data_IF_007685575222
#
_entry.id   IF_007685575222
#
_cell.length_a   1.000
_cell.length_b   1.000
_cell.length_c   1.000
_cell.angle_alpha   90.00
_cell.angle_beta   90.00
_cell.angle_gamma   90.00
#
_symmetry.space_group_name_H-M   'P 1'
#
loop_
_entity.id
_entity.type
_entity.pdbx_description
1 polymer ?
#
# COMPACT_ATOMS: atom_id res chain seq x y z
N UNK A 1 3.96 -10.85 -7.92
CA UNK A 1 3.28 -9.65 -8.35
C UNK A 1 2.60 -9.61 -9.70
N UNK A 2 3.05 -9.98 -10.81
CA UNK A 2 2.13 -9.82 -12.02
C UNK A 2 1.23 -10.21 -11.86
N UNK A 3 0.23 -11.51 -11.03
CA UNK A 3 -1.04 -11.90 -11.12
C UNK A 3 -2.04 -10.77 -10.83
N UNK A 4 -1.55 -9.97 -9.66
CA UNK A 4 -2.26 -9.24 -8.54
C UNK A 4 -2.31 -7.66 -9.61
N UNK A 5 -1.20 -7.63 -10.23
CA UNK A 5 -0.86 -6.23 -11.30
C UNK A 5 -1.88 -6.25 -12.55
N UNK A 6 -2.18 -7.41 -13.12
CA UNK A 6 -2.88 -7.93 -14.51
C UNK A 6 -4.45 -7.70 -13.77
N UNK A 7 -4.69 -8.39 -12.62
CA UNK A 7 -6.53 -8.44 -12.05
C UNK A 7 -6.49 -6.64 -11.54
N UNK A 8 -5.75 -6.00 -11.12
CA UNK A 8 -5.88 -4.21 -11.05
C UNK A 8 -6.09 -3.79 -12.43
N UNK A 9 -5.48 -4.14 -12.86
CA UNK A 9 -5.16 -3.22 -14.38
C UNK A 9 -6.96 -3.85 -14.99
N UNK A 10 -6.89 -5.33 -14.91
CA UNK A 10 -8.64 -5.64 -15.46
C UNK A 10 -9.73 -5.03 -14.38
N UNK A 11 -9.35 -4.71 -13.29
CA UNK A 11 -10.44 -4.46 -12.56
C UNK A 11 -11.18 -3.18 -13.17
N UNK A 12 -12.94 -2.94 -12.73
CA UNK A 12 -13.14 -1.77 -13.06
C UNK A 12 -13.83 -0.76 -12.21
N UNK A 13 -13.67 -1.48 -10.66
CA UNK A 13 -13.96 -0.84 -9.70
C UNK A 13 -12.91 -0.07 -9.63
N UNK A 14 -13.53 1.27 -8.81
CA UNK A 14 -12.49 2.84 -7.68
C UNK A 14 -11.24 1.69 -7.19
N UNK A 15 -12.02 1.00 -5.80
CA UNK A 15 -11.13 -0.05 -5.06
C UNK A 15 -11.64 -1.14 -5.53
N UNK A 16 -10.07 -1.88 -4.74
CA UNK A 16 -9.59 -3.20 -5.38
C UNK A 16 -9.73 -4.09 -4.20
N UNK A 17 -10.08 -4.88 -3.25
CA UNK A 17 -9.87 -5.80 -2.83
C UNK A 17 -8.97 -6.84 -3.34
N UNK A 18 -7.86 -7.30 -2.50
CA UNK A 18 -7.55 -8.71 -2.78
C UNK A 18 -7.38 -9.32 -1.27
N UNK A 19 -7.27 -10.88 -1.30
CA UNK A 19 -7.42 -11.79 -0.79
C UNK A 19 -6.59 -12.89 -1.14
N UNK A 20 -5.91 -14.00 0.22
CA UNK A 20 -4.90 -14.89 -0.32
C UNK A 20 -5.95 -16.28 -1.16
N UNK A 21 -6.07 -16.88 -2.12
CA UNK A 21 -6.97 -18.21 -2.65
C UNK A 21 -6.98 -19.61 -1.32
N UNK A 22 -6.17 -19.47 -0.23
CA UNK A 22 -6.10 -20.69 0.34
C UNK A 22 -7.19 -20.62 1.69
N UNK A 23 -8.30 -19.64 1.12
CA UNK A 23 -9.37 -19.62 2.55
C UNK A 23 -8.91 -19.56 3.62
N UNK A 24 -7.73 -18.49 4.15
CA UNK A 24 -7.04 -17.78 5.66
C UNK A 24 -7.75 -16.65 5.57
N UNK A 25 -8.00 -16.01 5.03
CA UNK A 25 -8.47 -14.71 5.21
C UNK A 25 -10.43 -14.67 4.80
N UNK A 26 -10.68 -13.82 5.80
CA UNK A 26 -12.23 -14.13 5.81
C UNK A 26 -13.05 -13.33 4.86
N UNK A 27 -13.73 -13.16 3.95
CA UNK A 27 -14.34 -12.10 3.17
C UNK A 27 -15.40 -11.27 3.98
N UNK A 28 -15.91 -11.87 5.07
CA UNK A 28 -16.94 -11.30 6.06
C UNK A 28 -16.05 -9.88 6.43
N UNK A 29 -14.40 -10.00 6.37
CA UNK A 29 -13.85 -8.78 7.10
C UNK A 29 -13.97 -7.71 6.04
N UNK A 30 -14.22 -7.84 5.12
CA UNK A 30 -14.32 -6.33 3.75
C UNK A 30 -15.30 -5.32 3.95
N UNK A 31 -16.41 -5.53 4.22
CA UNK A 31 -17.04 -4.40 4.82
C UNK A 31 -16.79 -3.67 5.72
N UNK A 32 -15.84 -4.46 6.63
CA UNK A 32 -15.35 -3.08 8.19
C UNK A 32 -14.20 -2.42 7.49
N UNK A 33 -13.31 -2.85 6.24
CA UNK A 33 -12.08 -2.46 5.22
C UNK A 33 -12.89 -1.61 4.87
N UNK A 34 -14.21 -2.13 4.02
CA UNK A 34 -15.01 -0.75 3.03
C UNK A 34 -15.04 0.63 3.83
N UNK A 35 -16.13 0.41 5.14
CA UNK A 35 -16.30 1.93 5.84
C UNK A 35 -15.72 2.31 6.54
N UNK A 36 -14.26 2.01 6.83
CA UNK A 36 -13.24 2.02 7.40
C UNK A 36 -12.71 3.41 5.64
N UNK A 37 -12.40 2.62 5.05
CA UNK A 37 -12.07 3.19 3.43
C UNK A 37 -13.07 4.47 3.01
N UNK A 38 -14.05 4.87 3.29
CA UNK A 38 -15.47 5.31 3.23
C UNK A 38 -15.13 6.27 4.52
N UNK A 39 -15.13 6.63 5.39
CA UNK A 39 -15.28 7.42 6.18
C UNK A 39 -15.02 8.48 6.03
N UNK A 40 -15.33 9.69 6.09
CA UNK A 40 -14.94 10.98 5.76
C UNK A 40 -14.14 11.62 7.30
N UNK A 41 -13.79 10.85 8.27
CA UNK A 41 -12.75 11.47 8.92
C UNK A 41 -11.18 10.89 9.32
N UNK A 42 -11.44 9.64 8.13
CA UNK A 42 -10.49 9.50 7.53
C UNK A 42 -9.65 10.29 6.49
N UNK A 43 -7.87 10.20 6.84
CA UNK A 43 -7.31 11.03 6.18
C UNK A 43 -8.13 11.07 4.57
N UNK A 44 -7.79 12.30 3.58
CA UNK A 44 -8.58 12.19 2.44
C UNK A 44 -7.27 12.12 1.68
N UNK A 45 -6.12 11.32 2.18
CA UNK A 45 -5.24 10.87 1.10
C UNK A 45 -5.39 9.66 1.69
N UNK A 46 -6.15 8.72 2.23
CA UNK A 46 -6.17 7.19 1.98
C UNK A 46 -6.07 6.83 1.03
N UNK A 47 -4.54 6.21 0.67
CA UNK A 47 -4.71 4.68 -0.64
C UNK A 47 -4.91 3.58 -0.21
N UNK A 48 -4.57 3.03 1.14
CA UNK A 48 -4.25 1.87 0.72
C UNK A 48 -5.21 1.54 2.20
N UNK A 49 -6.38 0.25 3.21
CA UNK A 49 -6.18 -0.36 3.86
C UNK A 49 -5.52 -1.59 4.46
N UNK A 50 -4.92 -1.97 5.04
CA UNK A 50 -3.94 -3.12 5.24
C UNK A 50 -5.17 -4.27 6.69
N UNK A 51 -5.46 -5.32 6.04
CA UNK A 51 -5.37 -6.33 7.84
C UNK A 51 -4.46 -6.61 8.31
N UNK A 52 -4.94 -6.25 9.51
CA UNK A 52 -3.81 -6.39 10.50
C UNK A 52 -4.36 -8.47 11.49
N UNK A 53 -3.78 -9.23 11.19
CA UNK A 53 -4.26 -10.46 11.58
C UNK A 53 -3.96 -10.88 13.33
N UNK A 54 -5.08 -10.67 13.88
CA UNK A 54 -5.22 -10.60 15.55
C UNK A 54 -4.54 -11.78 16.23
N UNK A 55 -4.80 -13.19 15.26
CA UNK A 55 -3.93 -13.98 16.26
C UNK A 55 -3.04 -14.83 14.88
N UNK A 56 -2.19 -15.31 14.53
CA UNK A 56 -1.42 -16.28 14.06
C UNK A 56 -1.30 -17.56 14.98
N UNK A 57 -1.49 -18.64 13.94
CA UNK A 57 -1.71 -19.90 14.60
C UNK A 57 -0.05 -20.53 13.90
N UNK A 58 0.59 -19.60 14.12
CA UNK A 58 2.16 -20.19 13.75
C UNK A 58 2.86 -20.65 14.87
N UNK A 59 4.02 -21.93 14.78
CA UNK A 59 4.88 -22.64 15.87
C UNK A 59 5.66 -20.97 16.19
N UNK A 60 5.92 -20.98 17.58
CA UNK A 60 7.27 -19.81 18.63
C UNK A 60 7.64 -19.55 17.72
N UNK A 61 8.69 -20.35 17.52
CA UNK A 61 10.06 -19.87 16.49
C UNK A 61 9.31 -19.63 15.39
N UNK A 62 8.62 -19.87 14.69
CA UNK A 62 8.36 -18.78 13.49
C UNK A 62 7.45 -17.81 13.49
N UNK A 63 6.83 -17.55 14.79
CA UNK A 63 6.30 -16.21 15.30
C UNK A 63 7.34 -14.81 15.64
N UNK A 64 8.83 -15.22 16.36
CA UNK A 64 9.49 -14.75 16.71
C UNK A 64 10.34 -14.34 15.39
N UNK A 65 10.99 -15.02 14.31
CA UNK A 65 11.45 -14.82 13.54
C UNK A 65 11.10 -14.09 12.59
N UNK A 66 9.60 -14.02 12.41
CA UNK A 66 8.67 -12.66 11.94
C UNK A 66 8.65 -11.82 12.29
N UNK A 67 8.14 -11.45 13.56
CA UNK A 67 8.49 -10.67 14.35
C UNK A 67 9.58 -9.65 14.35
N UNK A 68 11.03 -10.35 14.17
CA UNK A 68 12.11 -9.45 14.11
C UNK A 68 12.43 -9.33 12.91
N UNK A 69 11.51 -10.20 11.63
CA UNK A 69 11.99 -9.63 10.10
C UNK A 69 11.07 -8.56 10.21
N UNK A 70 10.01 -7.91 10.52
CA UNK A 70 9.08 -7.39 10.48
C UNK A 70 9.03 -5.94 11.00
N UNK A 71 9.78 -5.78 12.26
CA UNK A 71 10.34 -5.07 12.68
C UNK A 71 12.15 -4.51 12.43
N UNK A 72 12.25 -5.34 11.76
CA UNK A 72 13.34 -4.49 11.13
C UNK A 72 13.19 -3.70 9.64
N UNK A 73 12.04 -4.23 8.98
CA UNK A 73 11.59 -4.03 7.83
C UNK A 73 10.87 -2.86 8.02
N UNK A 74 9.81 -2.58 9.60
CA UNK A 74 9.60 -1.56 9.94
C UNK A 74 10.36 -0.34 10.14
N UNK A 75 11.42 -0.80 10.79
CA UNK A 75 12.48 0.55 11.34
C UNK A 75 13.16 0.78 9.86
N UNK A 76 13.62 -0.15 8.39
CA UNK A 76 14.40 0.38 7.64
C UNK A 76 13.47 1.39 6.57
N UNK A 77 11.76 0.62 6.18
CA UNK A 77 11.16 1.86 5.20
C UNK A 77 10.04 2.53 6.41
N UNK A 78 10.49 2.39 7.63
CA UNK A 78 9.50 3.50 8.29
C UNK A 78 7.83 3.60 7.76
N UNK A 79 7.27 2.38 7.59
CA UNK A 79 5.77 1.72 6.67
C UNK A 79 4.95 1.97 8.05
N UNK A 80 5.26 1.67 9.35
CA UNK A 80 4.33 1.54 10.68
C UNK A 80 3.48 0.71 10.30
N UNK A 81 4.06 -0.78 9.64
CA UNK A 81 2.66 -1.93 9.15
C UNK A 81 3.57 -3.33 10.13
N UNK A 82 2.48 -3.61 10.89
CA UNK A 82 3.21 -4.75 11.48
C UNK A 82 3.07 -5.78 11.05
N UNK A 83 2.33 -6.18 10.32
CA UNK A 83 1.72 -7.30 9.06
C UNK A 83 1.57 -6.82 8.16
N UNK A 84 2.70 -6.95 6.90
CA UNK A 84 2.74 -6.41 5.90
C UNK A 84 2.22 -7.92 5.02
N UNK A 85 2.13 -9.49 5.67
CA UNK A 85 1.87 -10.76 4.87
C UNK A 85 0.64 -10.84 4.80
N UNK A 86 -0.35 -9.91 5.29
CA UNK A 86 -1.65 -10.31 5.25
C UNK A 86 -2.29 -10.31 3.75
N UNK A 87 -3.12 -11.05 3.68
CA UNK A 87 -3.62 -10.66 2.13
C UNK A 87 -4.58 -10.19 1.69
N UNK A 88 -5.61 -9.84 2.95
CA UNK A 88 -6.75 -8.91 3.09
C UNK A 88 -6.05 -7.65 2.86
N UNK A 89 -6.95 -6.97 1.58
CA UNK A 89 -5.55 -5.22 1.80
C UNK A 89 -7.09 -5.04 1.21
N UNK A 90 -7.53 -3.44 1.53
CA UNK A 90 -8.39 -2.81 0.34
C UNK A 90 -7.29 -1.54 -0.69
N UNK A 91 -7.53 -0.99 -1.70
CA UNK A 91 -7.04 0.04 -2.03
C UNK A 91 -7.28 0.42 -3.34
N UNK A 92 -7.32 1.92 -3.49
CA UNK A 92 -7.75 2.71 -4.23
C UNK A 92 -6.75 2.11 -5.65
N UNK A 93 -7.76 1.67 -6.83
CA UNK A 93 -7.04 1.45 -7.70
C UNK A 93 -6.28 2.14 -8.33
N UNK A 94 -6.08 3.24 -8.59
CA UNK A 94 -5.68 4.39 -9.25
C UNK A 94 -4.55 4.50 -8.43
N UNK A 95 -4.53 4.43 -6.98
CA UNK A 95 -2.95 4.70 -6.43
C UNK A 95 -2.12 3.85 -6.44
N UNK A 96 -2.69 2.39 -6.51
CA UNK A 96 -1.94 1.10 -6.60
C UNK A 96 -1.24 1.26 -8.14
N UNK A 97 -2.13 1.67 -9.36
CA UNK A 97 -1.41 1.83 -10.92
C UNK A 97 -0.25 2.87 -10.86
N UNK A 98 -0.20 3.84 -9.62
CA UNK A 98 1.20 4.71 -9.85
C UNK A 98 2.23 3.89 -8.93
N UNK A 99 2.11 3.18 -8.51
CA UNK A 99 3.09 2.58 -7.82
C UNK A 99 4.33 1.90 -8.66
N UNK A 100 5.80 2.00 -8.31
CA UNK A 100 6.60 1.36 -9.01
C UNK A 100 6.60 -0.11 -9.83
N UNK A 101 6.43 -0.65 -10.66
CA UNK A 101 6.08 -2.13 -10.46
C UNK A 101 7.61 -2.67 -10.54
N UNK A 102 7.29 -3.67 -9.78
CA UNK A 102 8.52 -4.87 -9.49
C UNK A 102 8.04 -6.34 -9.13
N UNK A 103 8.48 -7.52 -9.07
CA UNK A 103 8.31 -8.45 -8.71
C UNK A 103 8.19 -8.74 -6.96
N UNK A 104 7.64 -9.31 -6.62
CA UNK A 104 7.50 -9.66 -5.04
C UNK A 104 7.01 -7.74 -5.02
N UNK A 105 6.58 -6.94 -5.09
CA UNK A 105 6.21 -5.76 -4.87
C UNK A 105 5.03 -5.60 -3.94
N UNK A 106 4.24 -6.89 -3.74
CA UNK A 106 3.08 -6.99 -2.73
C UNK A 106 2.98 -7.12 -1.29
N UNK A 107 4.59 -7.36 -1.15
CA UNK A 107 4.70 -7.38 0.18
C UNK A 107 5.57 -6.07 0.71
N UNK A 108 5.49 -4.83 -0.03
CA UNK A 108 5.60 -4.23 -0.05
C UNK A 108 5.06 -2.93 0.18
N UNK A 109 3.95 -3.22 -0.45
CA UNK A 109 2.77 -2.23 -0.92
C UNK A 109 2.45 -0.99 0.48
N UNK A 110 2.44 -1.02 1.44
CA UNK A 110 2.43 0.18 2.64
C UNK A 110 3.14 0.72 2.36
N UNK A 111 4.55 0.43 2.70
CA UNK A 111 5.94 1.20 2.22
C UNK A 111 5.56 1.82 0.65
N UNK A 112 5.16 1.71 -0.89
CA UNK A 112 5.20 2.36 -1.71
C UNK A 112 3.84 3.46 -1.54
N UNK A 113 2.44 2.71 -0.75
CA UNK A 113 1.79 3.66 -0.88
C UNK A 113 2.31 5.17 -0.40
N UNK A 114 2.65 5.03 1.14
CA UNK A 114 3.54 5.90 1.40
C UNK A 114 4.43 6.75 0.62
N UNK A 115 5.36 6.35 0.02
CA UNK A 115 6.05 6.87 -1.05
C UNK A 115 5.33 7.53 -1.77
N UNK A 116 4.02 7.32 -2.13
CA UNK A 116 3.57 7.90 -3.25
C UNK A 116 2.71 9.03 -2.60
N UNK A 117 2.72 8.99 -1.19
CA UNK A 117 2.24 9.91 -0.52
C UNK A 117 0.82 10.00 0.11
N UNK A 118 0.22 8.69 -0.32
CA UNK A 118 -0.75 7.92 0.09
C UNK A 118 -0.81 7.71 1.62
N UNK A 119 -1.65 7.78 2.56
CA UNK A 119 -2.02 6.98 3.85
C UNK A 119 -2.59 5.52 3.96
N UNK A 120 -2.05 5.04 4.96
CA UNK A 120 -2.50 3.69 5.14
C UNK A 120 -2.89 3.55 6.53
N UNK A 121 -4.35 3.21 6.53
CA UNK A 121 -4.67 2.30 7.66
C UNK A 121 -4.39 0.82 8.13
N UNK A 122 -4.78 0.79 9.38
CA UNK A 122 -4.75 -0.96 9.52
C UNK A 122 -6.27 -1.34 9.96
N UNK A 123 -6.73 -2.39 9.46
CA UNK A 123 -7.77 -2.92 10.54
C UNK A 123 -7.72 -4.29 10.81
N UNK A 124 -8.23 -4.77 12.53
CA UNK A 124 -8.10 -5.81 12.84
C UNK A 124 -8.81 -6.65 11.62
N UNK A 125 -8.23 -7.97 11.51
CA UNK A 125 -8.94 -9.01 10.69
C UNK A 125 -8.90 -10.50 10.96
N UNK A 126 -9.96 -11.72 11.04
CA UNK A 126 -9.82 -12.87 10.95
C UNK A 126 -8.92 -13.11 10.26
N UNK A 127 -8.34 -14.22 10.86
CA UNK A 127 -7.47 -15.57 10.25
C UNK A 127 -7.84 -16.66 10.54
N UNK A 128 -8.14 -17.45 9.38
CA UNK A 128 -8.69 -19.03 9.12
C UNK A 128 -7.36 -19.76 9.89
N UNK A 129 -7.37 -20.80 9.95
CA UNK A 129 -6.32 -22.34 9.60
C UNK A 129 -6.65 -22.59 7.90
N UNK A 130 -5.66 -22.95 7.63
CA UNK A 130 -5.60 -23.50 6.10
C UNK A 130 -6.29 -24.63 6.12
N UNK A 131 -7.51 -24.58 4.91
CA UNK A 131 -8.35 -25.98 4.58
C UNK A 131 -7.43 -26.42 3.63
N UNK A 132 -6.48 -25.63 2.59
CA UNK A 132 -6.09 -26.44 1.50
C UNK A 132 -4.70 -25.93 1.17
N UNK A 133 -4.10 -26.70 0.41
CA UNK A 133 -2.72 -26.78 0.37
C UNK A 133 -1.31 -27.07 1.29
N UNK A 134 -0.14 -27.39 0.92
CA UNK A 134 0.77 -27.05 1.93
C UNK A 134 1.96 -26.28 1.11
N UNK A 135 2.83 -25.62 2.19
CA UNK A 135 3.74 -24.63 2.01
C UNK A 135 5.05 -25.38 0.88
N UNK A 136 4.67 -24.80 -0.17
CA UNK A 136 5.77 -25.26 -1.41
C UNK A 136 6.81 -24.47 -1.64
N UNK A 137 7.73 -23.70 -0.64
CA UNK A 137 8.54 -23.10 -0.86
C UNK A 137 9.70 -23.04 0.20
N UNK A 138 10.87 -23.26 -0.24
CA UNK A 138 12.01 -23.56 0.76
C UNK A 138 12.78 -22.15 1.38
N UNK A 139 13.03 -22.09 2.23
CA UNK A 139 13.13 -21.28 3.39
C UNK A 139 14.40 -20.15 2.67
N UNK A 140 15.42 -20.89 2.64
CA UNK A 140 16.77 -19.71 2.15
C UNK A 140 16.04 -19.10 0.90
N UNK A 141 15.85 -19.85 -0.29
CA UNK A 141 15.59 -18.53 -1.46
C UNK A 141 15.02 -17.28 -0.85
N UNK A 142 13.73 -17.83 -0.14
CA UNK A 142 12.97 -16.48 0.33
C UNK A 142 13.32 -15.49 0.98
N UNK A 143 14.50 -15.69 1.92
CA UNK A 143 14.97 -14.83 2.32
C UNK A 143 16.49 -13.98 2.01
N UNK A 144 17.08 -14.85 0.45
CA UNK A 144 17.94 -13.82 0.07
C UNK A 144 17.22 -12.41 -0.74
N UNK A 145 16.04 -13.22 -1.65
CA UNK A 145 15.21 -12.47 -2.36
C UNK A 145 14.20 -11.69 -1.63
N UNK A 146 14.05 -11.75 -0.24
CA UNK A 146 13.54 -10.72 0.68
C UNK A 146 14.33 -9.45 0.64
N UNK A 147 15.75 -9.87 1.14
CA UNK A 147 16.73 -9.38 1.97
C UNK A 147 16.75 -7.81 0.19
N UNK A 148 17.11 -8.68 -0.59
CA UNK A 148 17.70 -7.59 -1.84
C UNK A 148 16.49 -6.60 -2.19
N UNK A 149 15.00 -6.88 -2.21
CA UNK A 149 13.95 -6.57 -2.52
C UNK A 149 13.93 -5.39 -1.64
N UNK A 150 14.32 -5.26 -0.24
CA UNK A 150 13.93 -4.86 1.14
C UNK A 150 15.11 -3.62 0.73
N UNK A 151 16.14 -4.25 0.02
CA UNK A 151 17.07 -2.13 0.10
C UNK A 151 17.10 -1.97 -1.27
N UNK A 152 16.22 -2.58 -2.03
CA UNK A 152 15.80 -2.08 -3.10
C UNK A 152 14.44 -1.05 -3.31
N UNK A 153 13.67 -1.36 -2.57
CA UNK A 153 12.59 -0.67 -1.84
C UNK A 153 13.37 0.53 -0.53
N UNK A 154 14.32 0.32 -0.32
CA UNK A 154 14.50 1.65 0.39
C UNK A 154 15.45 2.65 -0.29
N UNK A 155 15.76 2.36 -1.30
CA UNK A 155 16.82 3.03 -2.32
C UNK A 155 15.73 3.51 -2.91
N UNK A 156 14.20 3.02 -3.15
CA UNK A 156 13.08 3.33 -4.31
C UNK A 156 12.33 4.92 -2.92
N UNK A 157 12.30 4.28 -1.64
CA UNK A 157 11.73 5.40 -0.59
C UNK A 157 12.66 6.40 -0.52
N UNK A 158 14.36 6.69 -0.64
CA UNK A 158 15.16 7.61 -0.43
C UNK A 158 14.91 8.55 -1.87
N UNK A 159 14.23 7.87 -3.27
CA UNK A 159 14.56 8.41 -4.33
C UNK A 159 13.28 8.99 -4.23
N UNK A 160 12.12 8.66 -4.02
CA UNK A 160 11.00 9.51 -3.90
C UNK A 160 10.71 10.87 -3.89
N UNK A 161 10.35 11.64 -4.75
CA UNK A 161 9.12 13.03 -4.64
C UNK A 161 8.57 12.68 -5.62
N UNK A 162 7.37 13.55 -4.95
CA UNK A 162 6.11 13.40 -5.51
C UNK A 162 5.94 15.02 -5.69
N UNK A 163 5.62 15.36 -6.81
CA UNK A 163 5.61 16.40 -7.75
C UNK A 163 4.10 17.18 -6.94
N UNK A 164 4.02 18.39 -6.39
CA UNK A 164 2.78 19.48 -6.22
C UNK A 164 2.67 20.05 -7.71
N UNK A 165 1.66 20.34 -8.11
CA UNK A 165 1.11 20.96 -9.15
C UNK A 165 0.92 22.30 -7.86
N UNK A 166 1.37 23.02 -8.70
CA UNK A 166 0.69 24.55 -7.62
C UNK A 166 -0.54 24.81 -8.63
N UNK A 167 -1.68 25.35 -8.19
CA UNK A 167 -2.27 26.10 -9.11
C UNK A 167 -1.47 27.59 -9.43
N UNK A 168 -1.93 28.00 -10.49
CA UNK A 168 -1.51 29.19 -11.37
C UNK A 168 -2.55 30.47 -10.68
N UNK A 169 -2.01 31.12 -9.41
CA UNK A 169 -2.78 32.00 -9.52
C UNK A 169 -3.39 32.82 -10.00
N UNK A 170 -4.46 32.83 -10.69
CA UNK A 170 -4.94 34.21 -11.74
C UNK A 170 -5.14 35.64 -11.44
N UNK A 171 -4.22 35.66 -10.62
CA UNK A 171 -4.43 37.27 -9.88
C UNK A 171 -3.10 37.58 -10.69
N UNK A 172 -2.47 37.29 -11.60
CA UNK A 172 -1.50 37.61 -12.55
C UNK A 172 -2.16 38.22 -13.89
N UNK A 173 -3.14 37.82 -14.11
CA UNK A 173 -3.62 38.33 -15.79
C UNK A 173 -5.03 39.73 -15.65
N UNK A 174 -5.26 40.04 -13.95
CA UNK A 174 -5.76 41.54 -13.80
C UNK A 174 -4.76 42.54 -13.67
N UNK A 175 -3.86 42.69 -13.67
CA UNK A 175 -2.69 43.55 -13.12
C UNK A 175 -2.10 43.89 -14.70
N UNK A 176 -1.77 43.30 -16.17
CA UNK A 176 -1.37 43.21 -17.10
C UNK A 176 -2.27 44.11 -17.89
N UNK A 177 -3.92 43.97 -17.80
CA UNK A 177 -5.33 45.08 -18.30
C UNK A 177 -5.15 46.15 -17.88
N UNK A 178 -4.89 46.92 -16.16
CA UNK A 178 -4.76 48.16 -16.43
C UNK A 178 -3.52 48.81 -16.92
N UNK A 179 -2.74 48.74 -17.16
CA UNK A 179 -1.30 49.15 -17.74
C UNK A 179 -1.54 50.05 -19.02
N UNK A 180 -2.33 49.21 -19.99
CA UNK A 180 -2.54 49.44 -21.53
C UNK A 180 -3.46 50.63 -21.76
N UNK A 181 -4.58 51.03 -20.21
CA UNK A 181 -5.64 51.85 -20.79
C UNK A 181 -5.33 53.16 -20.23
N UNK A 182 -4.14 53.55 -20.30
CA UNK A 182 -3.46 54.77 -19.28
C UNK A 182 -2.73 55.99 -20.48
N UNK A 183 -2.52 55.25 -21.53
CA UNK A 183 -1.29 55.77 -22.39
C UNK A 183 -1.91 56.35 -23.51
N UNK A 184 -3.68 56.85 -23.62
CA UNK A 184 -4.10 57.63 -24.67
C UNK A 184 -4.27 58.58 -24.09
N UNK A 185 -4.00 59.69 -23.77
CA UNK A 185 -4.54 60.81 -23.73
C UNK A 185 -3.35 62.19 -23.62
#
# INVERSE_FOLDING_TARGET
SAALRTGVIAARGRLVATLDGDGQNDPADLPRLLSQFLNPATSPALGMIAGQRLRRNDSTVRRWSSRIANRVRAGMLKDDTPDTGCGLKLFAREAFLRLPYFDHMHRFLPALMKREGYAVGLEPVNHRARVHGQSKYGINNRLWVGIVDLFGVMWLMRRAKVPVILAEDESGAAGERRSTAGARA
#
